data_IF_677934583019
#
_entry.id   IF_677934583019
#
_cell.length_a   1.000
_cell.length_b   1.000
_cell.length_c   1.000
_cell.angle_alpha   90.00
_cell.angle_beta   90.00
_cell.angle_gamma   90.00
#
_symmetry.space_group_name_H-M   'P 1'
#
loop_
_entity.id
_entity.type
_entity.pdbx_description
1 polymer ?
#
# COMPACT_ATOMS: atom_id res chain seq x y z
N UNK A 1 3.43 7.95 -31.31
CA UNK A 1 2.20 6.20 -31.19
C UNK A 1 2.26 6.56 -29.28
N UNK A 2 1.26 6.97 -29.28
CA UNK A 2 0.82 6.97 -27.66
C UNK A 2 -0.05 5.89 -27.19
N UNK A 3 0.98 4.66 -26.60
CA UNK A 3 -0.06 3.43 -26.16
C UNK A 3 -0.36 4.53 -25.10
N UNK A 4 -1.85 3.97 -24.77
CA UNK A 4 -2.61 4.25 -23.64
C UNK A 4 -1.99 3.41 -22.22
N UNK A 5 -1.59 4.13 -21.46
CA UNK A 5 -1.13 3.03 -20.16
C UNK A 5 -2.35 2.34 -19.48
N UNK A 6 -2.30 1.36 -19.70
CA UNK A 6 -2.88 0.19 -19.24
C UNK A 6 -3.83 0.52 -18.21
N UNK A 7 -4.84 0.54 -18.34
CA UNK A 7 -6.35 1.12 -17.68
C UNK A 7 -6.02 0.09 -16.49
N UNK A 8 -5.43 1.16 -15.21
CA UNK A 8 -5.62 0.66 -14.21
C UNK A 8 -7.03 0.57 -13.13
N UNK A 9 -7.36 -0.62 -12.68
CA UNK A 9 -8.60 -1.04 -12.02
C UNK A 9 -8.57 -0.21 -10.74
N UNK A 10 -9.68 0.31 -10.30
CA UNK A 10 -9.58 0.80 -8.83
C UNK A 10 -9.87 -0.33 -8.00
N UNK A 11 -8.91 -0.51 -6.55
CA UNK A 11 -9.03 -1.68 -5.78
C UNK A 11 -10.51 -1.85 -5.16
N UNK A 12 -11.81 -1.55 -5.60
CA UNK A 12 -12.82 -2.32 -5.02
C UNK A 12 -12.86 -3.29 -3.75
N UNK A 13 -13.19 -2.97 -2.95
CA UNK A 13 -13.31 -3.99 -1.78
C UNK A 13 -11.61 -4.89 -1.54
N UNK A 14 -10.96 -4.38 -2.21
CA UNK A 14 -9.59 -4.97 -1.80
C UNK A 14 -8.44 -4.14 -0.40
N UNK A 15 -8.51 -5.17 0.30
CA UNK A 15 -7.57 -4.21 1.11
C UNK A 15 -6.06 -5.39 1.64
N UNK A 16 -5.76 -6.08 0.82
CA UNK A 16 -4.59 -6.84 1.00
C UNK A 16 -3.70 -6.41 -0.12
N UNK A 17 -2.63 -6.24 0.38
CA UNK A 17 -1.41 -5.26 -0.29
C UNK A 17 -1.16 -6.05 -1.44
N UNK A 18 -0.50 -7.13 -1.00
CA UNK A 18 -0.17 -8.07 -2.15
C UNK A 18 -0.93 -8.44 -2.98
N UNK A 19 -2.02 -8.55 -2.69
CA UNK A 19 -3.09 -8.98 -3.84
C UNK A 19 -3.29 -7.90 -4.44
N UNK A 20 -3.58 -6.86 -4.03
CA UNK A 20 -3.45 -5.67 -5.11
C UNK A 20 -2.28 -4.98 -5.98
N UNK A 21 -1.20 -5.50 -5.49
CA UNK A 21 -0.27 -5.44 -6.35
C UNK A 21 0.41 -6.75 -7.33
N UNK A 22 -0.41 -7.87 -7.03
CA UNK A 22 -0.54 -8.88 -7.87
C UNK A 22 -1.49 -8.59 -9.25
N UNK A 23 -2.56 -8.12 -8.83
CA UNK A 23 -3.47 -7.87 -9.61
C UNK A 23 -3.38 -6.39 -10.40
N UNK A 24 -2.74 -6.09 -10.43
CA UNK A 24 -1.74 -4.62 -11.08
C UNK A 24 -3.00 -3.06 -10.67
N UNK A 25 -3.72 -3.44 -9.79
CA UNK A 25 -4.64 -1.98 -8.98
C UNK A 25 -4.14 -1.32 -9.10
N UNK A 26 -4.75 0.17 -9.37
CA UNK A 26 -4.53 0.96 -8.76
C UNK A 26 -3.93 1.16 -7.10
N UNK A 27 -3.02 1.37 -6.91
CA UNK A 27 -2.21 2.12 -5.38
C UNK A 27 -2.10 3.11 -5.47
N UNK A 28 -2.15 4.12 -4.19
CA UNK A 28 -1.43 5.57 -4.28
C UNK A 28 -0.45 5.11 -3.67
N UNK A 29 0.63 5.69 -4.57
CA UNK A 29 2.26 5.46 -3.35
C UNK A 29 1.91 6.17 -2.02
N UNK A 30 2.55 5.57 -1.18
CA UNK A 30 2.52 5.80 0.14
C UNK A 30 3.93 5.24 1.01
N UNK A 31 4.82 5.20 -0.10
CA UNK A 31 6.02 4.21 0.62
C UNK A 31 6.80 5.36 1.20
N UNK A 32 7.34 6.52 0.68
CA UNK A 32 7.85 7.72 1.56
C UNK A 32 7.34 7.72 3.02
N UNK A 33 5.90 7.59 2.87
CA UNK A 33 5.15 7.92 4.56
C UNK A 33 5.46 6.19 5.76
N UNK A 34 4.81 5.07 4.96
CA UNK A 34 5.23 4.16 5.78
C UNK A 34 6.70 4.23 5.79
N UNK A 35 8.07 4.52 5.05
CA UNK A 35 8.98 4.30 5.84
C UNK A 35 9.88 5.15 6.98
N UNK A 36 8.52 6.46 6.66
CA UNK A 36 9.02 7.46 7.56
C UNK A 36 8.57 6.67 9.25
N UNK A 37 7.32 6.44 9.07
CA UNK A 37 6.46 5.81 10.23
C UNK A 37 7.24 4.19 10.81
N UNK A 38 7.91 3.46 9.66
CA UNK A 38 8.43 2.50 10.33
C UNK A 38 9.93 3.16 10.93
N UNK A 39 10.65 4.21 10.64
CA UNK A 39 11.75 4.26 11.15
C UNK A 39 11.05 5.31 12.59
N UNK A 40 9.97 5.31 12.58
CA UNK A 40 9.63 6.80 13.92
C UNK A 40 10.45 5.89 15.49
N UNK A 41 11.24 6.16 16.15
CA UNK A 41 10.80 5.91 17.57
C UNK A 41 9.96 5.96 18.57
N UNK A 42 8.19 6.21 17.98
CA UNK A 42 7.46 6.26 18.86
C UNK A 42 6.90 4.97 19.21
N UNK A 43 6.54 4.54 20.33
CA UNK A 43 6.17 3.41 20.66
C UNK A 43 5.17 2.95 20.78
N UNK A 44 4.40 3.72 19.96
CA UNK A 44 2.43 3.43 19.75
C UNK A 44 2.30 4.72 18.70
N UNK A 45 1.80 4.18 17.21
CA UNK A 45 0.60 5.02 16.24
C UNK A 45 -0.47 4.89 16.66
N UNK A 46 -1.61 5.60 16.37
CA UNK A 46 -3.09 5.28 16.26
C UNK A 46 -3.13 6.15 14.86
N UNK A 47 -4.26 5.17 14.29
CA UNK A 47 -4.28 5.29 12.81
C UNK A 47 -6.10 5.97 13.13
N UNK A 48 -6.25 7.08 13.37
CA UNK A 48 -7.41 8.01 13.30
C UNK A 48 -8.23 8.38 11.59
N UNK A 49 -9.04 7.56 11.25
CA UNK A 49 -9.72 7.54 10.16
C UNK A 49 -11.31 7.20 9.82
N UNK A 50 -12.22 7.60 9.32
CA UNK A 50 -13.45 6.86 9.04
C UNK A 50 -13.74 5.42 8.14
N UNK A 51 -14.62 4.93 8.50
CA UNK A 51 -14.45 3.61 8.16
C UNK A 51 -14.07 3.52 6.06
N UNK A 52 -14.08 2.51 5.93
CA UNK A 52 -12.99 2.50 4.61
C UNK A 52 -11.65 3.64 4.09
N UNK A 53 -11.02 4.11 5.18
CA UNK A 53 -10.05 5.37 4.53
C UNK A 53 -8.78 4.36 4.35
N UNK A 54 -8.57 3.51 3.94
CA UNK A 54 -7.38 2.30 3.43
C UNK A 54 -6.57 2.02 4.95
N UNK A 55 -6.89 2.26 6.07
CA UNK A 55 -6.27 1.79 7.58
C UNK A 55 -6.01 0.03 7.18
N UNK A 56 -6.71 -0.79 7.39
CA UNK A 56 -6.56 -2.00 6.40
C UNK A 56 -5.57 -2.36 5.65
N UNK A 57 -5.83 -1.34 4.29
CA UNK A 57 -4.43 -1.50 3.43
C UNK A 57 -3.19 -1.20 3.89
N UNK A 58 -2.91 -0.04 4.61
CA UNK A 58 -1.79 0.28 5.23
C UNK A 58 -1.06 -0.57 5.98
N UNK A 59 -2.11 -1.23 6.88
CA UNK A 59 -1.42 -2.18 7.73
C UNK A 59 -0.91 -3.76 7.08
N UNK A 60 -1.68 -3.77 6.10
CA UNK A 60 -1.18 -5.18 5.26
C UNK A 60 0.42 -4.87 4.16
N UNK A 61 0.33 -3.28 4.01
CA UNK A 61 1.27 -2.62 3.69
C UNK A 61 2.82 -3.14 4.03
N UNK A 62 2.30 -3.04 5.64
CA UNK A 62 4.15 -2.64 6.30
C UNK A 62 3.75 -4.46 6.95
N UNK A 63 2.81 -5.28 6.75
CA UNK A 63 3.27 -6.67 6.70
C UNK A 63 3.66 -7.27 5.35
N UNK A 64 3.58 -6.77 4.43
CA UNK A 64 4.06 -7.42 3.15
C UNK A 64 5.62 -6.32 3.76
N UNK A 65 5.55 -5.53 3.65
CA UNK A 65 7.47 -5.17 3.79
C UNK A 65 7.87 -5.79 4.53
N UNK A 66 7.73 -6.26 5.64
CA UNK A 66 8.47 -6.80 7.40
C UNK A 66 8.20 -8.79 6.52
N UNK A 67 7.75 -8.91 6.06
CA UNK A 67 7.15 -10.37 6.24
C UNK A 67 8.25 -10.20 4.68
N UNK A 68 8.24 -9.88 3.90
CA UNK A 68 8.51 -10.09 2.23
C UNK A 68 9.54 -9.38 1.55
N UNK A 69 9.81 -7.97 2.49
CA UNK A 69 11.01 -7.13 2.20
C UNK A 69 10.04 -6.12 1.17
N UNK A 70 11.19 -6.03 -0.01
CA UNK A 70 10.90 -5.30 -1.27
C UNK A 70 10.07 -5.65 -2.26
N UNK A 71 9.50 -7.29 -1.62
CA UNK A 71 9.06 -8.01 -2.86
C UNK A 71 7.64 -7.49 -3.36
N UNK A 72 6.75 -6.98 -2.82
CA UNK A 72 5.80 -6.36 -3.65
C UNK A 72 5.82 -4.69 -3.74
N UNK A 73 6.72 -4.32 -3.58
CA UNK A 73 7.07 -2.97 -4.05
C UNK A 73 7.76 -2.39 -5.66
N UNK A 74 7.80 -3.53 -5.95
CA UNK A 74 8.83 -3.27 -7.39
C UNK A 74 7.76 -2.59 -8.28
N UNK A 75 8.69 -1.54 -8.67
CA UNK A 75 7.46 -0.55 -9.59
C UNK A 75 6.51 0.43 -8.55
N UNK A 76 6.88 0.93 -7.27
CA UNK A 76 6.44 1.63 -6.20
C UNK A 76 7.63 2.92 -5.94
#
# INVERSE_FOLDING_TARGET
MNNPTPEQTLPLGVSDFAGLRQDGLIYVDKTAMVHQLARSAGSKILLTRPRRFGKSLLVSTFESLFKHGLRDFQGL
#
